data_IF_610629825240
#
_entry.id   IF_610629825240
#
_cell.length_a   1.000
_cell.length_b   1.000
_cell.length_c   1.000
_cell.angle_alpha   90.00
_cell.angle_beta   90.00
_cell.angle_gamma   90.00
#
_symmetry.space_group_name_H-M   'P 1'
#
loop_
_entity.id
_entity.type
_entity.pdbx_description
1 polymer ?
#
# COMPACT_ATOMS: atom_id res chain seq x y z
N UNK A 1 16.55 14.38 -9.49
CA UNK A 1 15.09 14.83 -9.72
C UNK A 1 14.92 13.95 -11.11
N UNK A 2 13.63 12.49 -10.46
CA UNK A 2 13.19 11.79 -11.08
C UNK A 2 12.40 11.74 -11.73
N UNK A 3 11.96 12.28 -13.51
CA UNK A 3 10.47 12.42 -13.62
C UNK A 3 10.32 11.26 -14.52
N UNK A 4 9.57 10.59 -14.02
CA UNK A 4 8.73 9.12 -14.65
C UNK A 4 7.87 9.46 -15.42
N UNK A 5 7.56 9.45 -16.90
CA UNK A 5 6.59 9.50 -17.81
C UNK A 5 6.24 8.07 -18.44
N UNK A 6 4.84 7.69 -18.04
CA UNK A 6 4.67 6.70 -18.28
C UNK A 6 4.10 6.62 -19.45
N UNK A 7 4.99 6.43 -20.84
CA UNK A 7 3.87 6.39 -22.10
C UNK A 7 3.21 4.75 -22.51
N UNK A 8 2.22 4.70 -22.57
CA UNK A 8 0.79 3.16 -23.07
C UNK A 8 1.78 2.77 -23.92
N UNK A 9 2.92 2.62 -24.66
CA UNK A 9 3.48 2.06 -25.72
C UNK A 9 5.11 1.74 -25.51
N UNK A 10 5.52 0.45 -24.89
CA UNK A 10 7.10 0.36 -25.20
C UNK A 10 7.46 0.77 -24.38
N UNK A 11 8.12 -0.09 -23.21
CA UNK A 11 9.39 0.41 -22.92
C UNK A 11 10.76 -0.32 -22.74
N UNK A 12 11.81 0.31 -23.56
CA UNK A 12 13.04 0.12 -23.48
C UNK A 12 13.84 0.25 -22.29
N UNK A 13 14.30 -0.48 -21.65
CA UNK A 13 15.00 -0.51 -20.19
C UNK A 13 16.36 -1.16 -20.92
N UNK A 14 17.38 -0.13 -21.11
CA UNK A 14 18.62 -0.34 -21.40
C UNK A 14 19.21 -0.07 -19.84
N UNK A 15 19.71 -1.84 -19.39
CA UNK A 15 21.07 -1.52 -18.19
C UNK A 15 22.20 -1.87 -18.45
N UNK A 16 23.41 -1.28 -18.72
CA UNK A 16 24.19 -1.77 -19.47
C UNK A 16 24.89 -2.05 -17.09
N UNK A 17 25.37 -3.59 -17.96
CA UNK A 17 25.71 -4.46 -16.18
C UNK A 17 27.56 -4.06 -16.54
N UNK A 18 28.14 -3.95 -15.97
CA UNK A 18 29.92 -4.06 -15.95
C UNK A 18 30.53 -5.52 -14.85
N UNK A 19 30.85 -6.71 -15.14
CA UNK A 19 30.92 -7.80 -14.75
C UNK A 19 32.26 -7.97 -14.41
N UNK A 20 32.33 -7.98 -12.82
CA UNK A 20 33.91 -8.87 -12.49
C UNK A 20 33.55 -9.68 -11.37
N UNK A 21 34.17 -11.02 -11.57
CA UNK A 21 34.38 -12.38 -11.27
C UNK A 21 35.88 -12.49 -10.27
N UNK A 22 35.42 -12.70 -9.18
CA UNK A 22 36.88 -13.94 -8.46
C UNK A 22 36.38 -14.90 -7.54
N UNK A 23 36.42 -15.78 -7.64
CA UNK A 23 36.62 -17.04 -6.43
C UNK A 23 37.92 -17.16 -5.74
N UNK A 24 37.72 -17.30 -4.61
CA UNK A 24 38.60 -19.03 -4.15
C UNK A 24 38.40 -18.86 -2.77
N UNK A 25 38.50 -20.25 -2.72
CA UNK A 25 38.38 -21.24 -0.89
C UNK A 25 39.29 -21.11 -0.18
N UNK A 26 38.54 -21.36 0.87
CA UNK A 26 39.46 -22.05 1.91
C UNK A 26 40.28 -21.58 3.05
N UNK A 27 39.92 -21.29 4.56
CA UNK A 27 40.62 -22.14 5.68
C UNK A 27 39.72 -21.47 7.17
N UNK A 28 39.47 -22.33 7.56
CA UNK A 28 39.09 -22.17 9.50
C UNK A 28 40.10 -22.10 10.24
N UNK A 29 40.84 -21.08 11.18
CA UNK A 29 41.16 -21.09 12.27
C UNK A 29 40.89 -20.01 13.38
N UNK A 30 41.16 -19.69 14.81
CA UNK A 30 39.96 -19.45 15.38
C UNK A 30 40.38 -18.53 15.31
N UNK A 31 39.22 -17.11 16.01
CA UNK A 31 39.07 -15.87 16.51
C UNK A 31 38.39 -15.70 17.71
N UNK A 32 39.61 -15.98 18.67
CA UNK A 32 39.26 -14.92 19.80
C UNK A 32 37.74 -14.37 20.06
N UNK A 33 37.00 -14.49 21.22
CA UNK A 33 35.85 -13.85 21.86
C UNK A 33 36.34 -12.58 22.39
N UNK A 34 35.98 -11.50 21.52
CA UNK A 34 35.72 -10.04 21.44
C UNK A 34 34.32 -10.02 22.04
N UNK A 35 34.42 -9.34 23.19
CA UNK A 35 32.47 -8.81 23.26
C UNK A 35 32.17 -7.95 22.70
N UNK A 36 31.41 -7.98 21.72
CA UNK A 36 30.81 -6.91 20.97
C UNK A 36 29.66 -6.47 21.54
N UNK A 37 30.22 -4.87 22.26
CA UNK A 37 29.11 -4.22 22.86
C UNK A 37 28.02 -3.87 21.94
N UNK A 38 26.84 -3.77 22.33
CA UNK A 38 25.68 -3.54 21.27
C UNK A 38 25.43 -2.66 20.37
N UNK A 39 26.13 -2.69 19.18
CA UNK A 39 25.74 -1.46 18.03
C UNK A 39 24.44 -1.09 18.39
N UNK A 40 24.24 0.31 18.49
CA UNK A 40 23.31 1.03 18.29
C UNK A 40 22.60 0.56 17.03
N UNK A 41 21.69 0.03 16.57
CA UNK A 41 20.40 -0.89 15.70
C UNK A 41 19.73 0.98 15.16
N UNK A 42 20.83 1.80 14.67
CA UNK A 42 19.83 2.89 14.43
C UNK A 42 18.81 1.98 13.10
N UNK A 43 17.46 2.12 13.74
CA UNK A 43 16.39 1.78 13.32
C UNK A 43 15.68 2.12 12.25
N UNK A 44 16.41 2.15 10.86
CA UNK A 44 15.81 2.84 9.91
C UNK A 44 14.37 2.91 9.81
N UNK A 45 13.29 3.83 9.58
CA UNK A 45 11.82 3.83 9.71
C UNK A 45 11.51 2.80 8.49
N UNK A 46 10.59 1.71 8.28
CA UNK A 46 9.95 1.64 7.27
C UNK A 46 9.45 2.72 6.42
N UNK A 47 9.64 2.89 4.75
CA UNK A 47 9.56 3.72 4.03
C UNK A 47 8.04 3.31 3.55
N UNK A 48 7.07 4.30 3.38
CA UNK A 48 5.72 4.11 3.14
C UNK A 48 5.58 4.96 1.64
N UNK A 49 4.67 4.36 0.94
CA UNK A 49 4.13 5.01 -0.11
C UNK A 49 2.36 4.97 -0.09
N UNK A 50 1.70 5.89 -0.11
CA UNK A 50 0.18 5.82 -0.26
C UNK A 50 -0.41 5.42 -1.38
N UNK A 51 -0.75 4.09 -2.20
CA UNK A 51 -1.20 4.22 -3.55
C UNK A 51 -3.01 4.64 -3.27
N UNK A 52 -3.06 5.89 -4.11
CA UNK A 52 -4.90 6.08 -4.03
C UNK A 52 -5.23 5.92 -5.14
N UNK A 53 -6.11 5.95 -5.38
CA UNK A 53 -6.89 5.92 -6.68
C UNK A 53 -8.46 5.54 -6.25
N UNK A 54 -9.84 5.76 -7.15
CA UNK A 54 -10.73 5.04 -7.31
C UNK A 54 -10.91 3.54 -7.21
N UNK A 55 -12.27 3.25 -6.84
CA UNK A 55 -12.44 1.58 -7.39
C UNK A 55 -12.12 1.22 -8.86
N UNK A 56 -11.70 0.05 -8.88
CA UNK A 56 -11.46 0.18 -10.43
C UNK A 56 -10.32 0.59 -11.14
N UNK A 57 -9.57 1.82 -10.71
CA UNK A 57 -8.36 2.21 -10.80
C UNK A 57 -7.33 1.48 -11.41
N UNK A 58 -7.12 0.47 -10.95
CA UNK A 58 -5.88 -0.47 -11.09
C UNK A 58 -4.51 -0.76 -9.79
N UNK A 59 -5.21 -0.02 -8.83
CA UNK A 59 -4.03 -0.33 -7.63
C UNK A 59 -3.57 -1.58 -6.89
N UNK A 60 -3.93 -2.12 -7.80
CA UNK A 60 -4.01 -4.08 -7.08
C UNK A 60 -2.59 -4.33 -7.72
N UNK A 61 -3.02 -3.81 -9.53
CA UNK A 61 -2.23 -4.06 -10.64
C UNK A 61 -0.98 -3.49 -10.80
N UNK A 62 -0.47 -2.09 -10.22
CA UNK A 62 0.86 -0.95 -9.94
C UNK A 62 1.30 -1.54 -9.16
N UNK A 63 0.78 -1.93 -7.71
CA UNK A 63 1.22 -2.49 -6.42
C UNK A 63 2.17 -4.20 -6.66
N UNK A 64 1.26 -5.16 -7.21
CA UNK A 64 1.73 -6.05 -7.66
C UNK A 64 3.23 -5.83 -8.87
N UNK A 65 3.18 -4.54 -9.35
CA UNK A 65 4.19 -4.90 -10.78
C UNK A 65 5.20 -3.81 -9.42
N UNK A 66 4.74 -3.31 -8.58
CA UNK A 66 6.05 -2.41 -7.82
C UNK A 66 6.72 -3.25 -6.83
N UNK A 67 5.71 -4.40 -6.42
CA UNK A 67 6.35 -5.72 -5.47
C UNK A 67 7.69 -6.65 -6.53
N UNK A 68 7.22 -6.59 -7.56
CA UNK A 68 7.91 -7.43 -8.61
C UNK A 68 9.24 -6.93 -9.13
N UNK A 69 9.16 -5.21 -9.30
CA UNK A 69 10.23 -4.61 -10.32
C UNK A 69 10.99 -4.27 -9.03
N UNK A 70 10.52 -3.97 -7.75
CA UNK A 70 11.18 -2.34 -7.43
C UNK A 70 11.15 -3.30 -5.26
N UNK A 71 10.92 -4.21 -5.68
CA UNK A 71 10.98 -4.51 -3.71
C UNK A 71 9.59 -4.27 -3.30
N UNK A 72 8.72 -3.52 -3.68
CA UNK A 72 7.87 -2.37 -2.45
C UNK A 72 6.78 -3.83 -2.27
N UNK A 73 6.46 -3.92 -1.15
CA UNK A 73 5.38 -4.89 -0.45
C UNK A 73 4.17 -3.90 -0.38
N UNK A 74 3.09 -4.69 -0.89
CA UNK A 74 1.96 -4.38 -0.96
C UNK A 74 1.19 -4.52 0.44
N UNK A 75 0.42 -3.46 1.08
CA UNK A 75 -0.55 -3.96 2.06
C UNK A 75 -1.47 -3.29 1.79
N UNK A 76 -2.86 -3.55 1.63
CA UNK A 76 -3.93 -3.49 1.01
C UNK A 76 -5.09 -3.07 2.00
N UNK A 77 -5.62 -1.75 2.52
CA UNK A 77 -6.03 -2.26 3.40
C UNK A 77 -7.56 -2.74 2.95
N UNK A 78 -8.28 -2.88 1.88
CA UNK A 78 -9.36 -3.38 1.96
C UNK A 78 -9.12 -5.39 2.30
N UNK A 79 -8.10 -5.64 1.75
CA UNK A 79 -7.88 -7.20 2.32
C UNK A 79 -7.26 -7.38 3.18
N UNK A 80 -6.64 -7.00 4.32
CA UNK A 80 -6.49 -6.32 5.27
C UNK A 80 -8.20 -6.75 6.17
N UNK A 81 -8.76 -6.00 5.76
CA UNK A 81 -10.36 -5.87 6.52
C UNK A 81 -11.32 -7.01 5.79
N UNK A 82 -10.86 -7.88 4.93
CA UNK A 82 -11.59 -8.73 4.21
C UNK A 82 -11.04 -10.27 4.84
N UNK A 83 -10.03 -10.12 4.84
CA UNK A 83 -9.03 -11.27 5.92
C UNK A 83 -9.56 -11.20 7.39
N UNK A 84 -8.98 -10.00 8.47
CA UNK A 84 -10.16 -9.34 9.90
C UNK A 84 -11.48 -9.91 9.60
N UNK A 85 -12.34 -9.86 8.57
CA UNK A 85 -13.69 -10.28 8.45
C UNK A 85 -14.21 -11.93 8.31
N UNK A 86 -13.17 -12.71 7.97
CA UNK A 86 -12.66 -13.95 7.64
C UNK A 86 -12.51 -14.80 8.78
N UNK A 87 -11.51 -14.32 9.82
CA UNK A 87 -10.93 -14.47 10.81
C UNK A 87 -11.94 -14.57 12.08
N UNK A 88 -13.30 -14.51 12.15
CA UNK A 88 -14.05 -14.60 12.99
C UNK A 88 -13.59 -13.56 14.21
N UNK A 89 -13.34 -12.35 13.90
CA UNK A 89 -12.58 -11.52 15.04
C UNK A 89 -13.89 -10.56 15.52
N UNK A 90 -13.65 -10.20 16.56
CA UNK A 90 -14.42 -9.40 17.40
C UNK A 90 -15.56 -8.00 16.69
N UNK A 91 -14.33 -7.74 15.30
CA UNK A 91 -14.68 -6.54 14.42
C UNK A 91 -15.49 -6.66 13.52
N UNK A 92 -15.69 -8.59 13.02
CA UNK A 92 -15.73 -8.87 11.79
C UNK A 92 -16.98 -8.62 11.41
N UNK A 93 -18.33 -8.84 12.16
CA UNK A 93 -19.70 -8.11 12.16
C UNK A 93 -19.70 -6.69 11.75
N UNK A 94 -18.96 -5.76 12.42
CA UNK A 94 -18.82 -4.48 11.68
C UNK A 94 -18.29 -3.96 10.41
N UNK A 95 -17.15 -4.83 10.31
CA UNK A 95 -16.50 -4.71 8.88
C UNK A 95 -17.10 -5.47 7.83
N UNK A 96 -17.84 -6.44 8.16
CA UNK A 96 -18.98 -7.15 7.08
C UNK A 96 -20.21 -5.67 6.42
N UNK A 97 -20.76 -5.35 7.93
CA UNK A 97 -21.72 -4.56 7.46
C UNK A 97 -21.16 -3.08 6.84
N UNK A 98 -20.17 -2.33 6.91
CA UNK A 98 -19.50 -1.32 6.32
C UNK A 98 -19.26 -1.37 4.66
N UNK A 99 -18.39 -2.63 4.51
CA UNK A 99 -18.14 -3.42 2.96
C UNK A 99 -19.45 -3.39 2.24
N UNK A 100 -20.26 -3.97 2.78
CA UNK A 100 -21.83 -4.18 1.72
C UNK A 100 -22.15 -2.78 1.59
N UNK A 101 -22.23 -2.15 2.52
CA UNK A 101 -23.26 -0.39 2.60
C UNK A 101 -22.07 0.25 1.59
N UNK A 102 -20.73 -0.18 1.24
CA UNK A 102 -19.88 0.53 0.46
C UNK A 102 -19.14 2.38 1.21
N UNK A 103 -19.48 1.76 2.50
CA UNK A 103 -19.01 2.81 3.57
C UNK A 103 -17.91 2.68 3.91
N UNK A 104 -16.87 3.19 4.35
CA UNK A 104 -15.12 3.53 4.92
C UNK A 104 -15.87 2.76 6.70
N UNK A 105 -15.16 1.97 6.81
CA UNK A 105 -14.90 1.06 8.19
C UNK A 105 -13.96 2.17 8.66
N UNK A 106 -14.55 2.60 10.24
CA UNK A 106 -13.71 3.22 11.33
C UNK A 106 -12.21 3.30 11.30
N UNK A 107 -11.32 4.47 11.45
CA UNK A 107 -9.77 4.53 11.11
C UNK A 107 -9.09 3.82 11.80
N UNK A 108 -9.42 3.71 13.17
CA UNK A 108 -8.78 2.78 14.05
C UNK A 108 -8.41 1.49 13.73
N UNK A 109 -9.44 0.87 13.73
CA UNK A 109 -9.73 -0.79 13.19
C UNK A 109 -8.53 -0.71 11.98
N UNK A 110 -8.44 -0.13 10.83
CA UNK A 110 -8.24 -0.18 9.64
C UNK A 110 -6.45 0.24 9.79
N UNK A 111 -6.34 1.06 10.86
CA UNK A 111 -5.03 1.52 11.52
C UNK A 111 -4.22 0.17 12.16
N UNK A 112 -4.79 -0.05 12.80
CA UNK A 112 -4.66 -1.28 13.57
C UNK A 112 -3.86 -2.30 13.00
N UNK A 113 -4.78 -2.95 11.82
CA UNK A 113 -4.32 -3.77 10.91
C UNK A 113 -3.54 -3.91 9.64
N UNK A 114 -3.57 -2.37 9.71
CA UNK A 114 -2.10 -1.60 8.97
C UNK A 114 -0.32 -2.02 9.56
N UNK A 115 -0.64 -1.27 10.81
CA UNK A 115 0.17 -1.26 12.09
C UNK A 115 0.94 -2.72 11.64
N UNK A 116 -0.01 -3.63 12.27
CA UNK A 116 0.28 -4.65 12.43
C UNK A 116 1.50 -5.64 11.17
N UNK A 117 0.77 -5.50 9.88
CA UNK A 117 1.02 -5.93 9.27
C UNK A 117 2.49 -5.08 8.77
N UNK A 118 2.84 -4.07 8.72
CA UNK A 118 4.01 -2.80 8.51
C UNK A 118 4.63 -3.67 9.47
N UNK A 119 4.76 -3.73 10.56
CA UNK A 119 5.67 -4.58 12.01
C UNK A 119 6.31 -5.83 11.64
N UNK A 120 4.89 -6.70 11.05
CA UNK A 120 5.41 -8.15 10.65
C UNK A 120 6.50 -8.06 9.12
N UNK A 121 6.19 -7.08 8.36
CA UNK A 121 7.69 -7.17 7.32
C UNK A 121 8.93 -6.63 7.66
N UNK A 122 8.55 -5.41 8.55
CA UNK A 122 10.05 -4.80 9.39
C UNK A 122 10.75 -5.50 9.86
N UNK A 123 9.84 -6.56 11.32
CA UNK A 123 10.91 -7.55 11.47
C UNK A 123 11.52 -8.72 10.64
N UNK A 124 10.99 -8.59 9.15
CA UNK A 124 11.73 -9.50 8.25
C UNK A 124 12.70 -8.81 7.30
N UNK A 125 13.37 -7.57 8.02
CA UNK A 125 13.90 -6.69 7.10
C UNK A 125 13.20 -5.82 5.88
N UNK A 126 11.91 -6.02 5.56
CA UNK A 126 11.20 -5.05 4.17
C UNK A 126 10.67 -3.95 4.71
N UNK A 127 11.54 -3.08 4.76
CA UNK A 127 11.24 -1.64 4.82
C UNK A 127 10.40 -0.75 4.10
N UNK A 128 10.27 -1.52 2.72
CA UNK A 128 9.86 -0.27 1.63
C UNK A 128 7.93 -0.66 1.49
N UNK A 129 7.28 -0.12 2.02
CA UNK A 129 6.28 -0.25 1.87
C UNK A 129 4.94 0.33 0.90
N UNK A 130 4.02 -0.36 0.17
CA UNK A 130 2.87 0.12 -0.43
C UNK A 130 1.51 0.32 0.57
N UNK A 131 0.91 1.29 0.83
CA UNK A 131 -0.64 1.01 1.39
C UNK A 131 -1.53 1.34 0.09
N UNK A 132 -2.01 0.26 -0.05
CA UNK A 132 -3.22 0.28 -1.14
C UNK A 132 -4.49 1.09 -0.73
N UNK A 133 -4.98 1.39 -1.03
CA UNK A 133 -6.57 2.42 -0.67
C UNK A 133 -6.40 3.07 0.67
N UNK A 134 -5.62 3.21 1.45
CA UNK A 134 -5.85 4.00 2.99
C UNK A 134 -4.68 5.42 2.79
N UNK A 135 -4.44 6.30 3.20
CA UNK A 135 -6.39 6.86 3.83
C UNK A 135 -7.29 7.41 3.28
N UNK A 136 -8.61 6.99 3.12
CA UNK A 136 -9.79 7.26 2.23
C UNK A 136 -10.92 8.35 3.04
N UNK A 137 -10.55 9.15 4.24
CA UNK A 137 -10.58 10.38 4.81
C UNK A 137 -9.87 11.07 5.44
N UNK A 138 -10.65 12.42 5.83
CA UNK A 138 -9.19 13.04 6.43
C UNK A 138 -9.72 12.50 8.16
N UNK A 139 -10.37 11.94 8.54
CA UNK A 139 -10.67 10.83 9.71
C UNK A 139 -8.96 10.03 9.71
N UNK A 140 -9.35 9.55 8.86
CA UNK A 140 -8.02 7.92 8.96
C UNK A 140 -7.01 8.85 8.58
N UNK A 141 -6.67 9.70 7.64
CA UNK A 141 -5.52 10.37 7.97
C UNK A 141 -4.71 11.04 9.47
N UNK A 142 -5.56 11.74 9.73
CA UNK A 142 -5.29 11.86 11.36
C UNK A 142 -5.56 11.03 11.88
N UNK A 143 -5.82 10.39 12.76
CA UNK A 143 -5.73 8.73 13.03
C UNK A 143 -4.70 8.64 12.44
N UNK A 144 -4.02 7.99 11.44
CA UNK A 144 -2.84 7.56 10.86
C UNK A 144 -1.44 8.69 11.49
N UNK A 145 -1.63 9.90 11.58
CA UNK A 145 -0.58 10.77 11.76
C UNK A 145 -0.58 10.86 13.40
N UNK A 146 -1.64 10.28 14.05
CA UNK A 146 -1.46 9.63 15.46
C UNK A 146 -1.08 9.17 15.69
N UNK A 147 -1.01 7.70 15.30
CA UNK A 147 -1.04 6.19 15.29
C UNK A 147 0.40 5.97 15.14
N UNK A 148 0.65 6.37 13.49
CA UNK A 148 1.83 5.78 12.45
C UNK A 148 2.84 6.60 12.45
N UNK A 149 2.25 8.19 12.23
CA UNK A 149 3.09 8.98 11.63
C UNK A 149 4.95 9.03 12.18
N UNK A 150 4.97 8.83 13.59
CA UNK A 150 6.18 8.83 14.20
C UNK A 150 6.74 7.58 13.91
N UNK A 151 6.32 6.51 13.23
CA UNK A 151 6.72 4.71 13.52
C UNK A 151 7.31 4.96 11.62
N UNK A 152 7.09 5.43 10.67
CA UNK A 152 7.32 5.48 9.55
C UNK A 152 7.71 6.69 8.63
N UNK A 153 8.31 6.55 7.50
CA UNK A 153 9.19 7.58 7.27
C UNK A 153 8.03 7.44 5.63
N UNK A 154 6.95 8.21 5.58
CA UNK A 154 6.07 8.32 4.49
C UNK A 154 6.58 9.47 2.84
N UNK A 155 7.14 9.03 2.13
CA UNK A 155 7.73 9.46 1.18
C UNK A 155 6.80 9.97 0.05
N UNK A 156 5.80 9.60 -0.15
CA UNK A 156 5.12 10.68 -1.37
C UNK A 156 3.57 9.29 -1.39
N UNK A 157 2.27 9.98 -2.02
CA UNK A 157 1.20 9.51 -2.78
C UNK A 157 1.44 9.60 -4.02
N UNK A 158 1.30 8.20 -4.43
CA UNK A 158 1.10 7.76 -5.77
C UNK A 158 -0.74 7.81 -6.23
N UNK A 159 -1.20 8.43 -6.74
CA UNK A 159 -2.37 8.60 -7.73
C UNK A 159 -2.56 7.88 -8.84
N UNK A 160 -3.19 7.31 -8.86
CA UNK A 160 -3.90 6.50 -10.54
C UNK A 160 -5.39 7.23 -10.39
N UNK A 161 -5.36 8.24 -11.69
CA UNK A 161 -6.37 8.43 -12.20
C UNK A 161 -6.72 7.47 -13.59
N UNK A 162 -8.02 7.79 -13.41
CA UNK A 162 -8.67 6.69 -14.47
C UNK A 162 -9.99 7.29 -14.40
N UNK A 163 -11.33 7.27 -15.71
CA UNK A 163 -12.06 8.09 -15.95
C UNK A 163 -13.50 6.79 -15.47
N UNK A 164 -14.57 7.34 -14.84
CA UNK A 164 -15.41 6.44 -14.23
C UNK A 164 -15.74 5.60 -14.79
N UNK A 165 -16.00 5.72 -16.56
CA UNK A 165 -16.30 4.49 -17.13
C UNK A 165 -15.63 3.32 -17.31
N UNK A 166 -14.55 3.57 -17.21
CA UNK A 166 -13.46 2.39 -16.87
C UNK A 166 -13.09 1.75 -15.75
N UNK A 167 -13.07 2.60 -14.86
CA UNK A 167 -13.33 1.95 -13.33
C UNK A 167 -14.42 1.33 -13.49
N UNK A 168 -15.80 1.54 -13.81
CA UNK A 168 -16.97 0.70 -13.41
C UNK A 168 -17.00 -0.42 -14.32
N UNK A 169 -16.55 -0.66 -15.63
CA UNK A 169 -16.38 -1.63 -16.50
C UNK A 169 -15.75 -2.81 -15.57
N UNK A 170 -14.05 -2.26 -15.43
CA UNK A 170 -13.49 -3.15 -14.62
C UNK A 170 -13.94 -3.64 -13.18
N UNK A 171 -14.42 -3.35 -12.58
CA UNK A 171 -15.29 -3.53 -11.14
C UNK A 171 -16.11 -4.46 -11.61
N UNK A 172 -17.42 -4.24 -12.35
CA UNK A 172 -18.09 -5.00 -12.93
C UNK A 172 -17.57 -6.22 -13.73
N UNK A 173 -16.41 -6.56 -14.28
CA UNK A 173 -15.70 -7.68 -14.79
C UNK A 173 -15.23 -8.70 -13.77
N UNK A 174 -14.59 -7.48 -12.54
CA UNK A 174 -14.02 -8.38 -11.55
C UNK A 174 -14.99 -8.65 -10.38
N UNK A 175 -16.36 -8.23 -10.19
CA UNK A 175 -17.38 -9.03 -9.63
C UNK A 175 -17.86 -10.21 -10.39
N UNK A 176 -17.77 -10.51 -11.85
CA UNK A 176 -18.00 -12.00 -12.48
C UNK A 176 -17.19 -12.77 -12.27
N UNK A 177 -15.86 -12.79 -11.47
CA UNK A 177 -14.73 -13.84 -11.70
C UNK A 177 -14.35 -13.89 -9.99
N UNK A 178 -14.21 -12.75 -9.56
CA UNK A 178 -13.67 -12.62 -7.79
C UNK A 178 -13.94 -12.74 -6.94
N UNK A 179 -15.83 -13.41 -6.61
CA UNK A 179 -16.53 -13.46 -5.55
C UNK A 179 -16.33 -12.12 -4.44
N UNK A 180 -16.02 -10.84 -5.09
CA UNK A 180 -16.17 -9.39 -4.34
C UNK A 180 -17.98 -8.97 -4.83
N UNK A 181 -18.48 -9.31 -3.32
CA UNK A 181 -19.68 -9.37 -3.35
C UNK A 181 -19.73 -7.47 -3.66
N UNK A 182 -19.17 -6.61 -3.36
CA UNK A 182 -18.99 -5.23 -3.54
C UNK A 182 -18.74 -4.75 -4.39
N UNK A 183 -18.38 -5.78 -6.06
CA UNK A 183 -18.52 -4.56 -7.11
C UNK A 183 -19.49 -5.46 -7.77
N UNK A 184 -20.97 -4.73 -7.56
CA UNK A 184 -22.13 -4.37 -8.36
C UNK A 184 -22.31 -3.40 -8.38
N UNK A 185 -23.73 -2.90 -9.71
CA UNK A 185 -24.03 -1.66 -10.06
C UNK A 185 -24.16 -0.54 -8.31
N UNK A 186 -25.14 -1.45 -7.75
CA UNK A 186 -25.53 -0.40 -7.06
C UNK A 186 -24.34 -0.42 -5.39
N UNK A 187 -23.58 -0.54 -5.15
CA UNK A 187 -22.13 -0.79 -4.62
C UNK A 187 -21.56 -0.14 -5.04
N UNK A 188 -21.36 0.08 -6.63
CA UNK A 188 -20.17 1.21 -7.34
C UNK A 188 -20.55 2.64 -7.07
N UNK A 189 -21.90 2.29 -7.57
CA UNK A 189 -22.67 4.09 -7.42
C UNK A 189 -21.90 4.79 -6.23
N UNK A 190 -22.66 4.13 -4.70
CA UNK A 190 -22.14 4.57 -3.28
C UNK A 190 -20.52 4.57 -3.42
N UNK A 191 -19.86 3.80 -3.93
CA UNK A 191 -17.97 3.61 -3.49
C UNK A 191 -17.51 4.66 -4.53
N UNK A 192 -18.04 5.23 -5.88
CA UNK A 192 -17.16 6.40 -5.89
C UNK A 192 -18.03 7.62 -5.72
N UNK A 193 -19.09 7.86 -5.18
CA UNK A 193 -20.02 9.14 -4.49
C UNK A 193 -19.01 9.00 -3.39
N UNK A 194 -18.28 8.09 -2.14
CA UNK A 194 -17.46 8.02 -1.23
C UNK A 194 -16.27 7.77 -1.45
N UNK A 195 -15.81 7.94 -2.77
CA UNK A 195 -14.58 8.17 -3.11
C UNK A 195 -14.27 9.88 -3.51
N UNK A 196 -15.28 10.52 -3.84
CA UNK A 196 -15.06 11.47 -4.09
C UNK A 196 -15.42 12.69 -3.03
N UNK A 197 -16.74 12.37 -2.42
CA UNK A 197 -17.37 12.81 -1.14
C UNK A 197 -15.66 12.98 0.09
N UNK A 198 -15.00 11.87 0.30
CA UNK A 198 -13.93 11.71 1.59
C UNK A 198 -12.73 11.61 1.19
N UNK A 199 -12.38 10.72 -0.36
CA UNK A 199 -10.85 10.76 -0.05
C UNK A 199 -10.21 11.77 -0.97
N UNK A 200 -11.10 12.34 -1.68
CA UNK A 200 -10.48 13.97 -2.76
C UNK A 200 -9.78 14.59 -2.00
N UNK A 201 -10.65 15.28 -0.10
CA UNK A 201 -10.15 16.13 0.31
C UNK A 201 -8.59 15.75 0.65
N UNK A 202 -8.18 14.63 1.06
CA UNK A 202 -7.27 14.28 1.42
C UNK A 202 -5.96 14.43 0.58
N UNK A 203 -6.74 13.84 -0.90
CA UNK A 203 -5.27 14.06 -2.00
C UNK A 203 -5.01 15.73 -2.09
N UNK A 204 -6.53 16.90 -2.53
CA UNK A 204 -6.09 18.04 -2.27
C UNK A 204 -4.89 18.46 -1.46
N UNK A 205 -4.97 18.17 0.32
CA UNK A 205 -4.11 18.30 0.91
C UNK A 205 -2.55 17.96 0.59
N UNK A 206 -2.08 16.45 0.01
CA UNK A 206 -0.95 15.83 0.00
C UNK A 206 -0.68 16.89 -1.18
N UNK A 207 -1.71 16.60 -2.17
CA UNK A 207 -1.28 17.64 -3.53
C UNK A 207 -0.46 19.16 -3.44
N UNK A 208 -1.25 19.99 -2.15
CA UNK A 208 -0.96 21.08 -1.60
C UNK A 208 0.47 21.21 -0.99
N UNK A 209 0.70 19.49 -0.40
CA UNK A 209 2.22 19.43 -0.04
C UNK A 209 2.77 19.49 -1.12
N UNK A 210 2.72 18.83 -2.28
CA UNK A 210 3.84 18.80 -3.15
C UNK A 210 4.12 16.95 -3.01
N UNK A 211 3.14 16.29 -2.44
CA UNK A 211 3.54 14.93 -2.11
C UNK A 211 2.90 14.23 -3.15
N UNK A 212 2.38 14.40 -4.10
CA UNK A 212 1.28 13.29 -4.72
C UNK A 212 2.36 13.32 -6.05
N UNK A 213 2.62 12.48 -6.83
CA UNK A 213 2.83 11.71 -7.56
C UNK A 213 1.48 11.13 -8.62
N UNK A 214 1.45 11.64 -10.25
CA UNK A 214 0.38 10.93 -11.01
C UNK A 214 1.07 10.50 -11.77
#
# INVERSE_FOLDING_TARGET
MYRVRVDCHRLDVEVKKSKEECKEETKEEPKEETKEEPKEVNEEKPQVVFLLGGPGSGKGTVSATLKEKLGWIPISAGDCLREEKASGSKDAELINDYIKKGLIVPGEITINLLLKKIRFYAEQGQKKIIIDGFPRSMENLEGWEKLVGDKVDLKCVMLLECSEEVMRERCLLRGKTSGRVDDNPESLVKRFKTHMETSMPVLELFDKKGMVKR
#
